data_IF_525090641779
#
_entry.id   IF_525090641779
#
_cell.length_a   1.000
_cell.length_b   1.000
_cell.length_c   1.000
_cell.angle_alpha   90.00
_cell.angle_beta   90.00
_cell.angle_gamma   90.00
#
_symmetry.space_group_name_H-M   'P 1'
#
loop_
_entity.id
_entity.type
_entity.pdbx_description
1 polymer ?
#
# COMPACT_ATOMS: atom_id res chain seq x y z
N UNK A 1 -13.18 -7.52 8.36
CA UNK A 1 -13.01 -6.29 8.74
C UNK A 1 -13.53 -5.75 7.44
N UNK A 2 -12.90 -6.43 5.97
CA UNK A 2 -13.64 -5.34 4.66
C UNK A 2 -15.26 -5.61 4.59
N UNK A 3 -16.09 -6.82 4.51
CA UNK A 3 -17.20 -6.83 4.56
C UNK A 3 -17.99 -6.08 5.42
N UNK A 4 -17.43 -6.13 6.70
CA UNK A 4 -18.41 -4.91 7.54
C UNK A 4 -18.11 -3.44 7.31
N UNK A 5 -16.70 -3.04 6.75
CA UNK A 5 -16.80 -2.07 6.20
C UNK A 5 -17.49 -1.41 5.39
N UNK A 6 -17.42 -2.07 3.84
CA UNK A 6 -18.73 -2.11 3.15
C UNK A 6 -20.07 -2.03 3.02
N UNK A 7 -20.52 -2.38 3.99
CA UNK A 7 -21.90 -2.91 4.64
C UNK A 7 -22.74 -1.74 5.23
N UNK A 8 -21.28 -1.03 6.36
CA UNK A 8 -21.73 0.16 7.10
C UNK A 8 -21.53 1.36 6.15
N UNK A 9 -21.03 1.30 4.89
CA UNK A 9 -21.43 2.50 3.91
C UNK A 9 -22.65 1.79 3.13
N UNK A 10 -23.31 0.99 3.38
CA UNK A 10 -24.64 0.70 2.45
C UNK A 10 -24.54 0.09 1.22
N UNK A 11 -23.16 -0.67 1.39
CA UNK A 11 -23.05 -1.87 0.11
C UNK A 11 -24.01 -3.18 0.60
N UNK A 12 -24.30 -4.20 -0.04
CA UNK A 12 -24.72 -5.03 -0.08
C UNK A 12 -23.79 -6.34 -0.52
N UNK A 13 -23.13 -7.25 0.62
CA UNK A 13 -22.08 -8.04 -0.12
C UNK A 13 -23.02 -9.14 -0.92
N UNK A 14 -23.11 -9.39 -1.73
CA UNK A 14 -23.99 -10.87 -2.50
C UNK A 14 -22.89 -11.82 -2.94
N UNK A 15 -21.31 -11.94 -2.71
CA UNK A 15 -20.90 -13.23 -2.76
C UNK A 15 -19.38 -12.98 -2.21
N UNK A 16 -18.85 -13.52 -1.21
CA UNK A 16 -17.52 -13.86 -0.88
C UNK A 16 -17.50 -13.47 0.42
N UNK A 17 -18.87 -13.32 1.48
CA UNK A 17 -18.94 -13.26 2.85
C UNK A 17 -18.02 -14.13 3.72
N UNK A 18 -18.30 -15.26 2.89
CA UNK A 18 -17.66 -16.69 3.53
C UNK A 18 -17.27 -17.67 2.81
N UNK A 19 -17.45 -17.40 1.54
CA UNK A 19 -16.89 -18.11 0.25
C UNK A 19 -15.29 -17.65 -0.20
N UNK A 20 -14.17 -17.54 1.11
CA UNK A 20 -13.02 -17.84 0.57
C UNK A 20 -12.58 -19.26 -0.10
N UNK A 21 -12.03 -19.11 -1.23
CA UNK A 21 -10.62 -19.91 -1.82
C UNK A 21 -9.80 -20.13 -0.80
N UNK A 22 -9.06 -21.84 -1.64
CA UNK A 22 -7.69 -21.75 -0.94
C UNK A 22 -6.70 -20.98 -1.39
N UNK A 23 -5.52 -20.84 -1.06
CA UNK A 23 -4.96 -20.30 -1.30
C UNK A 23 -3.67 -21.02 -2.55
N UNK A 24 -3.91 -22.68 -2.69
CA UNK A 24 -3.58 -23.02 -3.17
C UNK A 24 -4.13 -23.49 -4.89
N UNK A 25 -5.36 -22.83 -4.60
CA UNK A 25 -6.39 -22.98 -5.69
C UNK A 25 -5.79 -22.26 -6.78
N UNK A 26 -6.11 -22.98 -8.23
CA UNK A 26 -5.53 -22.86 -9.52
C UNK A 26 -6.80 -22.84 -10.54
N UNK A 27 -7.91 -23.48 -10.25
CA UNK A 27 -9.17 -23.47 -11.02
C UNK A 27 -10.32 -22.63 -10.74
N UNK A 28 -10.23 -21.45 -11.02
CA UNK A 28 -11.09 -20.82 -10.56
C UNK A 28 -12.54 -20.45 -11.49
N UNK A 29 -13.01 -21.59 -12.14
CA UNK A 29 -14.12 -21.52 -13.00
C UNK A 29 -15.13 -21.63 -12.07
N UNK A 30 -15.36 -22.25 -11.32
CA UNK A 30 -16.71 -22.36 -10.43
C UNK A 30 -16.64 -21.32 -9.51
N UNK A 31 -15.87 -20.31 -9.19
CA UNK A 31 -15.81 -19.20 -8.24
C UNK A 31 -16.57 -18.15 -9.74
N UNK A 32 -15.73 -18.08 -10.42
CA UNK A 32 -16.41 -17.21 -11.61
C UNK A 32 -17.79 -17.49 -11.99
N UNK A 33 -18.14 -18.85 -12.00
CA UNK A 33 -19.44 -18.55 -12.50
C UNK A 33 -20.47 -18.32 -11.38
N UNK A 34 -20.43 -18.39 -10.22
CA UNK A 34 -21.14 -18.12 -8.97
C UNK A 34 -21.36 -16.73 -8.80
N UNK A 35 -20.17 -15.69 -9.03
CA UNK A 35 -19.75 -14.56 -9.02
C UNK A 35 -20.06 -13.95 -10.34
N UNK A 36 -20.83 -14.69 -11.26
CA UNK A 36 -21.18 -13.68 -12.55
C UNK A 36 -22.80 -14.41 -12.23
N UNK A 37 -23.46 -15.35 -11.74
CA UNK A 37 -24.85 -15.33 -11.35
C UNK A 37 -25.42 -14.97 -10.19
N UNK A 38 -24.32 -14.60 -9.14
CA UNK A 38 -24.59 -13.24 -8.23
C UNK A 38 -25.11 -11.83 -8.92
N UNK A 39 -24.41 -11.57 -9.89
CA UNK A 39 -25.10 -10.29 -10.71
C UNK A 39 -24.48 -9.31 -10.01
N UNK A 40 -23.42 -8.88 -9.42
CA UNK A 40 -22.55 -7.38 -8.89
C UNK A 40 -22.66 -6.72 -9.17
N UNK A 41 -22.71 -4.99 -8.69
CA UNK A 41 -22.74 -4.22 -9.45
C UNK A 41 -20.99 -3.84 -9.54
N UNK A 42 -20.14 -4.59 -8.69
CA UNK A 42 -18.90 -4.38 -8.71
C UNK A 42 -17.98 -5.60 -7.98
N UNK A 43 -16.89 -5.89 -8.43
CA UNK A 43 -16.35 -6.95 -7.83
C UNK A 43 -14.96 -6.79 -7.51
N UNK A 44 -14.94 -6.85 -5.69
CA UNK A 44 -13.67 -6.82 -4.80
C UNK A 44 -12.83 -8.15 -5.24
N UNK A 45 -11.20 -8.03 -5.67
CA UNK A 45 -10.59 -9.13 -5.52
C UNK A 45 -9.66 -8.78 -4.88
N UNK A 46 -9.28 -9.85 -3.63
CA UNK A 46 -8.33 -9.60 -2.80
C UNK A 46 -7.69 -11.10 -2.86
N UNK A 47 -6.31 -11.01 -3.18
CA UNK A 47 -5.29 -12.14 -3.68
C UNK A 47 -4.17 -11.87 -3.93
N UNK A 48 -3.26 -12.60 -4.15
CA UNK A 48 -1.90 -12.16 -4.66
C UNK A 48 -1.71 -13.38 -5.91
N UNK A 49 -0.77 -14.14 -6.11
CA UNK A 49 -0.64 -15.04 -7.12
C UNK A 49 -1.57 -15.70 -7.61
N UNK A 50 -3.03 -15.74 -7.74
CA UNK A 50 -4.06 -16.33 -7.56
C UNK A 50 -4.53 -15.52 -8.84
N UNK A 51 -4.45 -13.67 -8.68
CA UNK A 51 -5.13 -12.67 -9.48
C UNK A 51 -5.48 -13.19 -10.29
N UNK A 52 -3.86 -13.87 -11.02
CA UNK A 52 -4.12 -13.76 -13.03
C UNK A 52 -4.77 -14.82 -13.44
N UNK A 53 -4.77 -16.12 -12.82
CA UNK A 53 -5.72 -17.35 -13.52
C UNK A 53 -7.34 -17.49 -12.87
N UNK A 54 -7.26 -16.19 -11.95
CA UNK A 54 -8.98 -15.82 -11.31
C UNK A 54 -9.42 -14.92 -12.23
N UNK A 55 -8.70 -13.71 -12.77
CA UNK A 55 -8.99 -12.58 -13.82
C UNK A 55 -9.68 -13.58 -15.20
N UNK A 56 -8.77 -14.46 -15.37
CA UNK A 56 -8.86 -15.40 -17.14
C UNK A 56 -10.43 -15.68 -16.64
N UNK A 57 -10.80 -16.51 -15.79
CA UNK A 57 -11.70 -17.57 -15.47
C UNK A 57 -12.86 -16.41 -15.20
N UNK A 58 -12.92 -14.83 -14.72
CA UNK A 58 -13.59 -13.60 -15.02
C UNK A 58 -13.92 -13.18 -15.63
N UNK A 59 -12.80 -13.19 -16.70
CA UNK A 59 -13.68 -12.63 -18.26
C UNK A 59 -14.10 -14.03 -18.98
N UNK A 60 -13.54 -15.10 -18.96
CA UNK A 60 -14.34 -16.78 -19.59
C UNK A 60 -16.03 -16.51 -19.10
N UNK A 61 -16.25 -16.06 -17.95
CA UNK A 61 -17.41 -16.06 -17.48
C UNK A 61 -18.58 -15.41 -17.99
N UNK A 62 -17.93 -13.65 -18.61
CA UNK A 62 -18.34 -12.87 -18.64
C UNK A 62 -18.53 -11.96 -17.72
N UNK A 63 -17.88 -11.88 -16.34
CA UNK A 63 -18.14 -10.84 -15.50
C UNK A 63 -17.03 -9.34 -16.08
N UNK A 64 -18.01 -8.13 -15.79
CA UNK A 64 -18.06 -7.11 -16.18
C UNK A 64 -16.25 -6.33 -15.54
N UNK A 65 -15.54 -6.38 -16.50
CA UNK A 65 -14.08 -6.54 -15.86
C UNK A 65 -13.78 -4.89 -15.74
N UNK A 66 -14.90 -4.32 -16.07
CA UNK A 66 -14.02 -2.59 -15.50
C UNK A 66 -14.65 -2.00 -14.37
N UNK A 67 -15.52 -3.06 -13.64
CA UNK A 67 -15.87 -3.00 -12.54
C UNK A 67 -15.42 -4.16 -11.52
N UNK A 68 -14.06 -4.19 -11.88
CA UNK A 68 -13.11 -4.92 -10.67
C UNK A 68 -12.53 -3.35 -9.95
N UNK A 69 -12.28 -4.15 -8.64
CA UNK A 69 -11.57 -3.25 -7.21
C UNK A 69 -10.39 -4.01 -7.42
N UNK A 70 -9.15 -3.70 -7.29
CA UNK A 70 -7.85 -4.31 -6.75
C UNK A 70 -7.38 -3.78 -5.36
N UNK A 71 -6.89 -4.17 -4.60
CA UNK A 71 -6.09 -3.82 -3.13
C UNK A 71 -4.72 -4.49 -3.56
N UNK A 72 -3.71 -3.31 -2.97
CA UNK A 72 -2.41 -3.46 -2.36
C UNK A 72 -1.71 -4.50 -3.39
N UNK A 73 -1.56 -6.11 -3.41
CA UNK A 73 -0.17 -6.75 -3.88
C UNK A 73 -0.99 -7.25 -5.20
N UNK A 74 -2.06 -6.89 -5.42
CA UNK A 74 -3.06 -7.39 -6.80
C UNK A 74 -3.26 -6.58 -7.73
N UNK A 75 -2.76 -4.87 -7.20
CA UNK A 75 -2.61 -3.61 -7.87
C UNK A 75 -1.19 -3.40 -8.40
N UNK A 76 -1.14 -4.46 -9.84
CA UNK A 76 0.61 -4.53 -10.58
C UNK A 76 0.33 -4.44 -11.80
N UNK A 77 1.20 -4.67 -12.61
CA UNK A 77 1.19 -4.23 -13.85
C UNK A 77 0.86 -5.61 -14.73
N UNK A 78 -0.47 -5.81 -15.56
CA UNK A 78 -0.46 -6.85 -16.06
C UNK A 78 -0.60 -6.88 -17.82
N UNK A 79 0.11 -5.78 -17.89
CA UNK A 79 0.35 -5.62 -19.37
C UNK A 79 1.46 -6.80 -20.01
N UNK A 80 0.83 -7.39 -20.92
CA UNK A 80 1.48 -8.43 -21.51
C UNK A 80 1.00 -9.57 -21.63
N UNK A 81 0.28 -10.14 -20.30
CA UNK A 81 0.29 -10.83 -19.36
C UNK A 81 -1.49 -11.29 -19.52
N UNK A 82 -2.08 -10.39 -19.82
CA UNK A 82 -3.95 -10.21 -20.05
C UNK A 82 -3.89 -9.88 -22.03
N UNK A 83 -4.98 -9.84 -22.23
CA UNK A 83 -5.73 -9.46 -23.08
C UNK A 83 -5.92 -7.49 -23.22
N UNK A 84 -5.13 -7.17 -23.90
CA UNK A 84 -5.15 -5.32 -24.41
C UNK A 84 -6.31 -5.04 -23.42
N UNK A 85 -6.61 -4.13 -22.83
CA UNK A 85 -7.90 -3.30 -22.33
C UNK A 85 -8.42 -4.12 -21.44
N UNK A 86 -8.34 -5.77 -21.31
CA UNK A 86 -9.27 -6.56 -20.28
C UNK A 86 -9.73 -5.71 -18.92
N UNK A 87 -8.49 -4.70 -18.30
CA UNK A 87 -8.81 -4.25 -16.84
C UNK A 87 -8.85 -2.76 -17.39
N UNK A 88 -9.29 -2.45 -18.41
CA UNK A 88 -9.77 -0.47 -18.92
C UNK A 88 -10.89 0.24 -17.40
N UNK A 89 -10.59 0.56 -16.88
CA UNK A 89 -11.44 1.68 -16.12
C UNK A 89 -11.29 0.75 -15.08
N UNK A 90 -11.11 -0.67 -14.23
CA UNK A 90 -11.12 -1.12 -13.15
C UNK A 90 -10.13 -0.55 -12.30
N UNK A 91 -10.24 -0.31 -11.06
CA UNK A 91 -9.90 0.26 -10.39
C UNK A 91 -8.97 -0.72 -9.34
N UNK A 92 -7.89 0.46 -8.11
CA UNK A 92 -6.85 -0.29 -7.50
C UNK A 92 -6.59 0.59 -6.20
N UNK A 93 -6.34 -0.39 -5.11
CA UNK A 93 -5.87 0.82 -3.88
C UNK A 93 -4.18 0.23 -3.40
N UNK A 94 -3.31 0.90 -3.30
CA UNK A 94 -2.21 0.48 -2.97
C UNK A 94 -1.80 1.31 -1.66
N UNK A 95 -1.53 0.77 -0.17
CA UNK A 95 -0.97 1.53 0.64
C UNK A 95 0.71 2.54 0.18
N UNK A 96 0.58 3.29 1.13
CA UNK A 96 1.71 4.62 0.80
C UNK A 96 1.05 5.52 0.00
N UNK A 97 1.93 6.44 0.38
CA UNK A 97 1.65 7.98 -0.74
C UNK A 97 2.43 7.31 -2.03
N UNK A 98 2.21 8.03 -3.28
CA UNK A 98 2.80 8.28 -4.89
C UNK A 98 3.80 9.03 -4.18
N UNK A 99 5.74 8.31 -4.74
CA UNK A 99 6.70 8.94 -4.82
C UNK A 99 7.03 10.11 -5.35
N UNK A 100 7.61 11.44 -5.03
CA UNK A 100 7.65 12.64 -5.58
C UNK A 100 8.99 12.14 -6.57
N UNK A 101 8.67 13.21 -7.90
CA UNK A 101 9.88 12.81 -9.00
C UNK A 101 10.68 12.95 -8.39
N UNK A 102 11.61 14.40 -7.43
CA UNK A 102 12.45 14.16 -7.05
C UNK A 102 13.13 12.99 -6.48
N UNK A 103 11.96 12.43 -5.20
CA UNK A 103 12.73 11.26 -4.79
C UNK A 103 12.97 10.04 -5.15
N UNK A 104 12.33 9.94 -6.73
CA UNK A 104 12.45 9.11 -7.81
C UNK A 104 13.57 9.46 -8.23
N UNK A 105 14.44 10.44 -8.73
CA UNK A 105 15.11 10.96 -9.54
C UNK A 105 16.64 10.34 -8.63
N UNK A 106 16.29 10.54 -7.28
CA UNK A 106 17.78 10.66 -6.73
C UNK A 106 17.44 8.95 -6.03
N UNK A 107 16.72 8.29 -5.61
CA UNK A 107 17.04 7.01 -6.03
C UNK A 107 17.37 6.07 -7.35
N UNK A 108 17.13 6.39 -8.17
CA UNK A 108 17.93 6.41 -10.08
C UNK A 108 19.30 6.24 -9.41
N UNK A 109 19.50 7.40 -8.86
CA UNK A 109 20.54 8.17 -9.31
C UNK A 109 21.55 7.21 -8.51
N UNK A 110 21.79 6.49 -7.85
CA UNK A 110 21.96 5.26 -6.72
C UNK A 110 22.81 4.03 -7.64
N UNK A 111 22.05 4.37 -9.01
CA UNK A 111 22.07 2.99 -9.94
C UNK A 111 21.11 1.88 -9.41
N UNK A 112 19.93 1.91 -8.69
CA UNK A 112 19.45 0.89 -8.74
C UNK A 112 18.26 0.87 -9.93
N UNK A 113 17.58 -0.26 -9.74
CA UNK A 113 16.96 -0.68 -11.03
C UNK A 113 15.47 -0.35 -10.24
N UNK A 114 14.47 0.48 -10.70
CA UNK A 114 12.95 0.50 -10.15
C UNK A 114 12.39 -0.66 -10.58
N UNK A 115 12.58 -1.36 -11.83
CA UNK A 115 12.07 -1.91 -12.91
C UNK A 115 10.52 -2.09 -13.34
N UNK A 116 10.44 -0.13 -13.20
CA UNK A 116 9.24 0.11 -13.56
C UNK A 116 8.25 0.72 -12.00
N UNK A 117 8.78 0.34 -10.97
CA UNK A 117 7.99 0.34 -10.19
C UNK A 117 8.39 1.19 -8.94
N UNK A 118 8.14 1.93 -8.53
CA UNK A 118 8.09 2.59 -7.03
C UNK A 118 7.13 2.04 -5.98
N UNK A 119 6.40 1.41 -5.72
CA UNK A 119 5.78 0.82 -4.91
C UNK A 119 6.61 0.65 -3.37
N UNK A 120 6.18 0.93 -2.90
CA UNK A 120 6.56 1.10 -1.18
C UNK A 120 8.08 1.05 -0.98
N UNK A 121 8.93 1.89 -1.84
CA UNK A 121 9.75 2.71 -2.42
C UNK A 121 10.10 3.74 -0.77
N UNK A 122 9.57 5.12 -0.68
CA UNK A 122 8.89 6.01 -0.02
C UNK A 122 9.17 5.13 1.42
N UNK A 123 8.05 4.32 1.91
CA UNK A 123 8.01 3.62 3.28
C UNK A 123 9.27 3.00 3.16
N UNK A 124 9.95 2.55 2.28
CA UNK A 124 11.09 1.39 2.51
C UNK A 124 12.45 2.17 2.99
N UNK A 125 12.37 3.67 2.30
CA UNK A 125 13.43 4.42 2.63
C UNK A 125 13.30 5.08 4.13
N UNK A 126 12.07 5.56 4.43
CA UNK A 126 11.62 6.34 5.34
C UNK A 126 11.46 5.26 6.88
N UNK A 127 11.61 4.01 6.65
CA UNK A 127 11.73 2.66 7.92
C UNK A 127 13.48 2.75 7.89
N UNK A 128 14.03 2.23 6.96
CA UNK A 128 15.27 2.58 7.07
C UNK A 128 16.00 4.05 7.87
N UNK A 129 15.41 5.24 7.24
CA UNK A 129 15.76 6.59 8.38
C UNK A 129 15.45 6.37 9.63
N UNK A 130 14.46 5.85 9.74
CA UNK A 130 13.79 5.55 11.31
C UNK A 130 14.59 4.80 12.23
N UNK A 131 14.77 4.09 11.55
CA UNK A 131 16.05 2.55 12.05
C UNK A 131 17.14 3.05 12.11
N UNK A 132 17.93 4.17 11.64
CA UNK A 132 19.11 4.81 11.83
C UNK A 132 18.95 5.58 12.45
N UNK A 133 18.20 6.32 12.80
CA UNK A 133 18.07 7.77 14.03
C UNK A 133 17.76 6.77 15.35
N UNK A 134 16.82 6.09 15.24
CA UNK A 134 16.99 5.22 17.20
C UNK A 134 17.54 5.10 17.01
N UNK A 135 18.65 3.98 16.49
CA UNK A 135 19.62 3.49 16.88
C UNK A 135 20.73 4.81 17.26
N UNK A 136 21.19 5.73 16.46
CA UNK A 136 21.37 6.95 17.08
C UNK A 136 21.29 7.50 18.32
N UNK A 137 19.89 7.84 18.57
CA UNK A 137 19.76 8.22 19.92
C UNK A 137 19.37 7.59 20.51
N UNK A 138 19.54 5.55 20.65
CA UNK A 138 19.88 5.05 21.99
C UNK A 138 21.27 4.56 22.05
N UNK A 139 22.20 4.98 21.19
CA UNK A 139 23.46 5.03 20.70
C UNK A 139 23.79 3.50 20.82
N UNK A 140 23.09 2.50 20.47
CA UNK A 140 23.46 1.25 19.53
C UNK A 140 22.43 0.87 18.29
N UNK A 141 23.17 -0.12 17.70
CA UNK A 141 22.09 -0.72 16.74
C UNK A 141 21.37 -1.99 16.95
N UNK A 142 21.93 -2.52 17.89
CA UNK A 142 21.11 -3.74 18.47
C UNK A 142 19.35 -3.19 18.38
N UNK A 143 18.49 -4.56 18.31
CA UNK A 143 16.75 -4.30 17.76
C UNK A 143 16.40 -3.53 18.78
N UNK A 144 16.51 -4.09 20.00
CA UNK A 144 16.24 -3.57 21.32
C UNK A 144 16.34 -2.48 21.40
N UNK A 145 17.45 -1.35 21.20
CA UNK A 145 17.56 0.02 21.24
C UNK A 145 16.66 0.27 20.37
N UNK A 146 16.70 0.23 18.65
CA UNK A 146 16.27 0.31 17.82
C UNK A 146 14.60 0.95 17.96
N UNK A 147 14.21 -0.30 19.17
CA UNK A 147 12.46 -0.75 19.13
C UNK A 147 12.43 0.66 20.07
N UNK A 148 13.08 0.70 21.10
CA UNK A 148 12.53 1.85 22.22
C UNK A 148 13.08 2.87 21.96
N UNK A 149 13.36 3.53 20.84
CA UNK A 149 13.42 4.62 20.16
C UNK A 149 13.18 4.92 19.25
N UNK A 150 12.37 3.73 18.48
CA UNK A 150 11.65 4.85 17.18
C UNK A 150 10.46 5.02 17.16
N UNK A 151 9.94 4.88 18.22
CA UNK A 151 8.38 5.72 18.30
C UNK A 151 9.03 7.51 18.58
N UNK A 152 9.98 7.60 19.58
CA UNK A 152 10.39 8.66 19.97
C UNK A 152 10.81 9.62 18.96
N UNK A 153 11.54 8.93 17.66
CA UNK A 153 12.25 9.60 17.22
C UNK A 153 11.20 9.76 15.63
N UNK A 154 10.56 9.09 15.65
CA UNK A 154 9.01 9.65 14.81
C UNK A 154 8.18 10.89 15.13
N UNK A 155 8.44 11.33 16.28
CA UNK A 155 8.14 12.37 16.92
C UNK A 155 6.52 11.86 17.79
N UNK A 156 6.35 11.10 18.09
CA UNK A 156 5.21 10.31 18.96
C UNK A 156 5.21 11.33 20.38
N UNK A 157 6.41 11.45 20.60
CA UNK A 157 6.96 12.45 22.03
C UNK A 157 6.80 13.91 21.40
N UNK A 158 6.65 14.44 20.52
CA UNK A 158 7.11 15.46 19.83
C UNK A 158 8.30 15.57 19.36
N UNK A 159 9.12 17.49 19.55
CA UNK A 159 9.95 17.43 19.10
C UNK A 159 10.37 18.59 17.84
N UNK A 160 11.72 18.67 17.31
CA UNK A 160 12.03 19.29 16.21
C UNK A 160 11.33 18.86 15.16
N UNK A 161 10.89 19.40 14.00
CA UNK A 161 10.62 18.67 12.38
C UNK A 161 12.01 18.81 11.84
N UNK A 162 12.36 17.73 10.90
CA UNK A 162 13.23 17.75 10.18
C UNK A 162 13.11 16.49 9.49
N UNK A 163 13.61 16.74 8.11
CA UNK A 163 12.97 15.87 6.66
C UNK A 163 14.33 14.90 6.03
N UNK A 164 15.19 14.70 6.73
CA UNK A 164 16.58 14.23 6.05
C UNK A 164 17.09 13.97 7.39
N UNK A 165 17.80 12.25 7.28
CA UNK A 165 18.78 11.97 8.13
C UNK A 165 19.83 12.42 8.36
N UNK A 166 20.91 13.79 7.77
CA UNK A 166 22.01 14.44 8.13
C UNK A 166 20.89 15.48 8.91
N UNK A 167 19.72 16.15 8.93
CA UNK A 167 19.19 16.74 9.98
C UNK A 167 18.54 16.76 10.71
N UNK A 168 18.42 15.37 11.01
CA UNK A 168 17.86 14.87 12.11
C UNK A 168 18.74 14.44 13.34
N UNK A 169 20.16 14.40 12.57
CA UNK A 169 21.34 13.79 13.61
C UNK A 169 21.44 14.83 13.98
N UNK A 170 21.86 16.20 13.22
CA UNK A 170 22.50 17.41 13.60
C UNK A 170 21.88 17.81 15.25
N UNK A 171 20.12 17.35 15.10
CA UNK A 171 19.42 17.93 16.15
C UNK A 171 19.76 17.27 17.39
N UNK A 172 19.63 15.54 16.99
CA UNK A 172 20.07 14.57 18.46
C UNK A 172 21.22 14.78 18.72
N UNK A 173 22.71 15.05 17.98
CA UNK A 173 23.75 15.90 18.78
C UNK A 173 23.68 16.49 19.36
N UNK A 174 22.87 17.72 19.14
CA UNK A 174 22.41 18.64 20.03
C UNK A 174 21.42 18.53 21.26
N UNK A 175 21.19 17.28 21.48
CA UNK A 175 20.50 16.70 22.81
C UNK A 175 18.94 16.85 22.29
N UNK A 176 18.28 17.38 21.38
CA UNK A 176 17.04 17.62 21.08
C UNK A 176 16.11 16.48 20.80
N UNK A 177 15.17 16.42 20.64
CA UNK A 177 13.64 15.60 20.51
C UNK A 177 13.79 16.05 19.30
N UNK A 178 13.40 14.83 18.05
CA UNK A 178 12.51 15.05 17.26
C UNK A 178 11.24 14.79 16.66
N UNK A 179 11.33 15.28 15.05
CA UNK A 179 10.14 14.52 14.46
C UNK A 179 10.37 14.39 13.16
N UNK A 180 10.58 13.29 12.23
CA UNK A 180 11.26 12.91 11.69
C UNK A 180 9.76 13.58 10.28
N UNK A 181 9.82 13.80 9.22
CA UNK A 181 8.88 14.41 8.46
C UNK A 181 9.33 13.34 7.06
N UNK A 182 9.50 12.81 6.96
CA UNK A 182 9.98 11.20 5.42
C UNK A 182 8.78 11.62 4.53
N UNK A 183 9.09 10.72 3.46
CA UNK A 183 8.92 10.84 2.16
C UNK A 183 7.06 10.38 2.44
N UNK A 184 6.82 9.29 2.86
CA UNK A 184 5.37 9.20 3.05
C UNK A 184 4.56 9.98 3.37
N UNK A 185 5.21 11.42 3.99
CA UNK A 185 4.20 12.44 4.51
C UNK A 185 3.35 11.35 5.90
N UNK A 186 3.34 10.32 6.35
CA UNK A 186 2.84 9.94 7.42
C UNK A 186 2.79 10.28 8.42
N UNK A 187 2.17 10.18 9.90
CA UNK A 187 2.30 10.85 11.15
C UNK A 187 3.21 10.07 12.14
N UNK A 188 3.60 10.42 13.38
CA UNK A 188 4.15 10.02 14.50
C UNK A 188 3.84 8.33 14.72
N UNK A 189 4.50 7.68 15.11
CA UNK A 189 4.03 6.18 16.06
C UNK A 189 2.74 6.75 16.81
N UNK A 190 1.70 6.19 17.20
CA UNK A 190 0.93 5.85 17.89
C UNK A 190 1.38 4.73 19.16
N UNK A 191 0.65 5.08 20.33
CA UNK A 191 0.49 3.99 21.40
C UNK A 191 1.06 2.24 21.07
N UNK A 192 0.41 1.78 20.19
CA UNK A 192 0.23 0.78 19.56
C UNK A 192 1.68 0.48 18.75
N UNK A 193 2.45 1.41 17.87
CA UNK A 193 3.47 1.41 16.91
C UNK A 193 2.69 1.45 15.56
N UNK A 194 1.69 1.78 15.91
CA UNK A 194 1.14 2.16 14.78
C UNK A 194 1.66 3.72 14.37
N UNK A 195 2.00 3.70 12.49
CA UNK A 195 1.63 5.40 11.90
C UNK A 195 0.20 5.88 12.59
N UNK A 196 0.21 7.33 12.87
CA UNK A 196 -1.06 8.07 13.14
C UNK A 196 -2.13 8.01 12.32
N UNK A 197 -1.41 8.51 10.89
CA UNK A 197 -2.14 8.59 9.40
C UNK A 197 -1.63 8.00 8.61
N UNK A 198 -2.38 7.42 7.46
CA UNK A 198 -2.25 6.83 6.40
C UNK A 198 -2.65 7.05 4.94
N UNK A 199 -1.68 7.28 4.63
CA UNK A 199 -1.79 7.05 2.88
C UNK A 199 -2.14 6.35 2.05
N UNK A 200 -3.22 6.33 0.93
CA UNK A 200 -3.56 5.50 -0.02
C UNK A 200 -3.40 5.76 -1.37
N UNK A 201 -2.53 5.33 -1.92
CA UNK A 201 -2.98 5.37 -3.74
C UNK A 201 -3.89 4.76 -4.66
N UNK A 202 -4.50 5.77 -4.86
CA UNK A 202 -5.48 5.06 -5.95
C UNK A 202 -5.14 5.19 -7.25
N UNK A 203 -5.66 4.20 -8.13
CA UNK A 203 -5.14 4.11 -9.43
C UNK A 203 -6.31 3.18 -10.50
N UNK A 204 -6.25 3.53 -11.41
CA UNK A 204 -7.51 3.26 -12.65
C UNK A 204 -6.24 2.44 -13.82
N UNK A 205 -7.20 1.60 -14.21
CA UNK A 205 -5.90 0.17 -15.24
C UNK A 205 -6.03 1.01 -16.61
N UNK A 206 -5.36 1.13 -17.48
CA UNK A 206 -5.45 1.69 -18.76
C UNK A 206 -5.65 1.01 -19.66
N UNK A 207 -5.60 1.06 -20.83
CA UNK A 207 -5.99 0.58 -22.00
C UNK A 207 -4.54 -0.81 -22.08
N UNK A 208 -3.65 -0.80 -21.76
CA UNK A 208 -2.34 -1.73 -21.21
C UNK A 208 -2.84 -2.74 -20.33
N UNK A 209 -3.60 -2.30 -19.42
CA UNK A 209 -3.78 -3.16 -17.94
C UNK A 209 -2.86 -2.64 -17.47
N UNK A 210 -2.19 -1.28 -17.51
CA UNK A 210 -1.58 -0.92 -16.25
C UNK A 210 -2.36 0.26 -15.22
N UNK A 211 -1.82 0.06 -14.25
CA UNK A 211 -2.54 0.58 -12.99
C UNK A 211 -2.03 2.16 -13.08
N UNK A 212 -2.90 3.03 -12.94
CA UNK A 212 -2.03 4.54 -13.55
C UNK A 212 -2.62 5.40 -12.21
N UNK A 213 -1.96 5.71 -11.84
CA UNK A 213 -2.13 6.88 -10.72
C UNK A 213 -2.66 7.82 -10.51
N UNK A 214 -4.64 7.91 -9.66
CA UNK A 214 -5.27 8.93 -10.24
C UNK A 214 -5.37 9.77 -8.65
N UNK A 215 -5.36 9.65 -7.63
CA UNK A 215 -5.01 10.58 -6.55
C UNK A 215 -4.11 9.82 -5.33
N UNK A 216 -3.96 10.36 -4.30
CA UNK A 216 -3.78 9.85 -2.90
C UNK A 216 -5.06 10.05 -2.05
N UNK A 217 -5.84 8.99 -1.00
CA UNK A 217 -6.77 9.16 -0.26
C UNK A 217 -5.80 8.87 1.25
N UNK A 218 -6.09 10.39 1.90
CA UNK A 218 -5.12 10.09 3.07
C UNK A 218 -6.27 10.22 4.27
N UNK A 219 -5.79 9.51 5.59
CA UNK A 219 -6.19 9.62 7.14
C UNK A 219 -5.62 9.22 8.15
N UNK A 220 -6.44 9.57 9.46
CA UNK A 220 -5.66 9.30 9.97
C UNK A 220 -6.21 7.76 10.81
N UNK A 221 -5.29 6.90 11.45
CA UNK A 221 -5.44 5.55 11.40
C UNK A 221 -6.26 5.55 13.08
N UNK A 222 -6.86 4.99 13.57
CA UNK A 222 -7.91 4.59 14.94
C UNK A 222 -7.03 4.34 15.93
N UNK A 223 -7.10 4.83 17.36
CA UNK A 223 -5.98 4.50 18.60
C UNK A 223 -6.59 3.50 19.04
N UNK A 224 -7.64 3.02 18.92
CA UNK A 224 -8.38 2.30 19.88
C UNK A 224 -7.59 1.25 20.90
#
# INVERSE_FOLDING_TARGET
>A
VVVKTVEDAGVKVVYGEKDTFDPTETNFSSIATAIKASNPDATLVIAFDQTKPLLKALASAGVDMSKLYFVDGNTSDYSGELDAGLLKGSKGTIPGANPSDDFIKRLESTGVDLKNTTTYAAETYDGIILAALAAQKGGSADGKTIQANMAAVSGADGGEKCDSYKACLALLKDGKDIQYQGQTGIGPFNKNNDPSSANIGVYTFDGDNKPVFDHTQSGDVPTD
#
